data_IF_159704752470
#
_entry.id   IF_159704752470
#
_cell.length_a   1.000
_cell.length_b   1.000
_cell.length_c   1.000
_cell.angle_alpha   90.00
_cell.angle_beta   90.00
_cell.angle_gamma   90.00
#
_symmetry.space_group_name_H-M   'P 1'
#
loop_
_entity.id
_entity.type
_entity.pdbx_description
1 polymer ?
#
# COMPACT_ATOMS: atom_id res chain seq x y z
N UNK A 1 9.28 1.28 -31.89
CA UNK A 1 10.21 1.86 -30.47
C UNK A 1 10.18 3.31 -30.39
N UNK A 2 10.09 4.09 -31.59
CA UNK A 2 10.79 5.19 -32.40
C UNK A 2 9.25 6.26 -30.96
N UNK A 3 8.05 5.79 -31.24
CA UNK A 3 7.17 7.24 -30.62
C UNK A 3 7.22 6.47 -29.04
N UNK A 4 7.63 5.78 -28.74
CA UNK A 4 8.33 5.35 -26.95
C UNK A 4 9.47 6.48 -26.71
N UNK A 5 9.96 6.74 -27.79
CA UNK A 5 11.98 6.99 -27.73
C UNK A 5 11.21 8.48 -27.30
N UNK A 6 10.49 9.16 -28.55
CA UNK A 6 9.69 10.56 -28.52
C UNK A 6 9.24 10.98 -27.31
N UNK A 7 8.28 10.40 -26.94
CA UNK A 7 7.32 10.37 -25.69
C UNK A 7 8.41 10.52 -24.57
N UNK A 8 9.00 9.73 -24.26
CA UNK A 8 10.19 9.57 -23.13
C UNK A 8 11.07 10.74 -23.08
N UNK A 9 11.51 11.23 -23.95
CA UNK A 9 11.89 12.56 -24.46
C UNK A 9 11.03 13.28 -23.88
N UNK A 10 10.41 14.15 -24.84
CA UNK A 10 9.43 14.94 -24.15
C UNK A 10 8.88 15.27 -22.78
N UNK A 11 8.72 14.01 -22.26
CA UNK A 11 8.38 14.00 -20.74
C UNK A 11 9.26 14.00 -19.69
N UNK A 12 10.11 13.41 -20.11
CA UNK A 12 12.06 13.56 -19.25
C UNK A 12 12.48 15.28 -19.30
N UNK A 13 12.60 15.72 -20.88
CA UNK A 13 13.04 16.51 -20.78
C UNK A 13 12.25 18.24 -19.98
N UNK A 14 10.90 18.01 -20.44
CA UNK A 14 9.75 18.63 -19.93
C UNK A 14 9.91 19.22 -18.90
N UNK A 15 9.42 18.05 -18.09
CA UNK A 15 8.67 18.10 -17.12
C UNK A 15 10.12 17.83 -15.73
N UNK A 16 11.08 17.26 -15.62
CA UNK A 16 12.89 17.55 -15.37
C UNK A 16 12.62 18.83 -15.08
N UNK A 17 13.11 19.49 -16.08
CA UNK A 17 13.17 21.11 -16.08
C UNK A 17 12.14 21.91 -15.63
N UNK A 18 10.78 22.00 -15.85
CA UNK A 18 9.47 22.29 -15.18
C UNK A 18 9.53 22.18 -13.69
N UNK A 19 10.37 20.88 -13.19
CA UNK A 19 9.82 20.69 -11.43
C UNK A 19 11.19 21.33 -11.23
N UNK A 20 12.36 21.24 -11.43
CA UNK A 20 13.93 21.66 -10.73
C UNK A 20 13.72 23.32 -10.59
N UNK A 21 13.17 24.22 -11.77
CA UNK A 21 13.31 25.26 -11.90
C UNK A 21 12.04 25.69 -10.57
N UNK A 22 11.18 24.89 -10.53
CA UNK A 22 10.16 25.16 -9.56
C UNK A 22 10.79 25.00 -8.23
N UNK A 23 11.76 24.22 -8.02
CA UNK A 23 12.45 23.56 -6.82
C UNK A 23 13.31 24.68 -6.10
N UNK A 24 13.81 25.20 -6.97
CA UNK A 24 15.08 26.66 -7.41
C UNK A 24 14.65 27.54 -6.91
N UNK A 25 13.04 27.97 -7.55
CA UNK A 25 12.30 29.22 -7.09
C UNK A 25 12.33 29.17 -5.21
N UNK A 26 11.52 28.16 -4.85
CA UNK A 26 11.50 27.53 -3.77
C UNK A 26 12.76 27.44 -2.91
N UNK A 27 13.71 27.76 -2.99
CA UNK A 27 14.94 27.77 -2.24
C UNK A 27 15.83 26.84 -2.40
N UNK A 28 15.23 25.40 -2.83
CA UNK A 28 16.05 23.90 -3.34
C UNK A 28 17.15 23.97 -4.41
N UNK A 29 18.28 23.38 -4.27
CA UNK A 29 18.85 23.16 -5.60
C UNK A 29 19.29 21.50 -6.35
N UNK A 30 18.30 21.20 -5.90
CA UNK A 30 17.85 19.64 -5.58
C UNK A 30 17.54 19.75 -7.56
N UNK A 31 18.00 18.74 -8.40
CA UNK A 31 17.51 17.93 -9.29
C UNK A 31 16.39 17.24 -9.21
N UNK A 32 15.32 17.96 -9.89
CA UNK A 32 14.03 16.57 -9.78
C UNK A 32 13.97 16.09 -10.99
N UNK A 33 14.38 15.12 -11.15
CA UNK A 33 13.60 14.21 -12.19
C UNK A 33 12.66 13.68 -12.40
N UNK A 34 12.29 13.30 -13.41
CA UNK A 34 10.62 13.12 -13.82
C UNK A 34 10.77 12.25 -15.37
N UNK A 35 9.97 11.01 -15.39
CA UNK A 35 9.99 10.40 -16.09
C UNK A 35 8.58 9.06 -15.92
N UNK A 36 8.28 8.87 -17.22
CA UNK A 36 7.25 7.98 -17.35
C UNK A 36 7.04 6.68 -16.93
N UNK A 37 8.36 6.39 -16.45
CA UNK A 37 8.77 5.30 -15.63
C UNK A 37 9.41 5.32 -14.02
N UNK A 38 10.13 6.14 -13.91
CA UNK A 38 10.84 6.71 -12.77
C UNK A 38 9.69 6.99 -12.14
N UNK A 39 8.83 8.13 -12.53
CA UNK A 39 8.12 8.74 -11.11
C UNK A 39 6.62 7.95 -10.78
N UNK A 40 6.35 7.05 -11.40
CA UNK A 40 5.14 6.33 -11.47
C UNK A 40 5.91 5.12 -10.62
N UNK A 41 6.90 4.72 -10.76
CA UNK A 41 7.59 3.66 -10.10
C UNK A 41 7.76 4.46 -8.14
N UNK A 42 8.38 5.62 -8.00
CA UNK A 42 8.83 6.36 -6.94
C UNK A 42 7.21 6.26 -6.36
N UNK A 43 6.02 6.52 -6.98
CA UNK A 43 4.79 6.81 -6.92
C UNK A 43 4.30 5.59 -5.83
N UNK A 44 4.50 4.38 -6.48
CA UNK A 44 4.15 3.01 -5.53
C UNK A 44 4.40 2.84 -3.88
N UNK A 45 6.08 3.15 -4.17
CA UNK A 45 6.81 3.15 -2.46
C UNK A 45 6.02 4.53 -2.06
N UNK A 46 5.88 5.92 -2.33
CA UNK A 46 5.68 6.86 -1.75
C UNK A 46 3.38 6.72 -1.46
N UNK A 47 3.11 6.08 -1.89
CA UNK A 47 1.62 5.14 -1.58
C UNK A 47 1.72 4.53 -0.75
N UNK A 48 2.61 3.76 -0.40
CA UNK A 48 2.61 2.22 0.56
C UNK A 48 3.43 3.13 1.54
N UNK A 49 4.39 3.73 1.15
CA UNK A 49 4.46 4.55 2.89
C UNK A 49 3.65 5.10 3.61
N UNK A 50 2.40 6.34 2.61
CA UNK A 50 1.30 7.04 3.35
C UNK A 50 0.36 5.76 3.66
N UNK A 51 0.28 4.75 3.55
CA UNK A 51 -0.62 3.27 3.85
C UNK A 51 0.06 3.30 5.13
N UNK A 52 1.02 2.80 5.43
CA UNK A 52 1.37 2.75 6.63
C UNK A 52 1.54 3.69 7.58
N UNK A 53 2.23 4.85 7.31
CA UNK A 53 1.76 6.00 8.18
C UNK A 53 0.37 6.50 8.44
N UNK A 54 -0.68 6.27 7.57
CA UNK A 54 -2.06 6.32 8.23
C UNK A 54 -2.87 5.07 8.70
N UNK A 55 -1.72 3.84 9.01
CA UNK A 55 -2.48 3.01 9.35
C UNK A 55 -2.48 3.13 10.87
N UNK A 56 -4.29 2.67 11.22
CA UNK A 56 -4.23 2.75 12.58
C UNK A 56 -4.52 0.96 13.33
N UNK A 57 -3.86 0.47 13.99
CA UNK A 57 -3.66 -0.86 14.20
C UNK A 57 -4.93 -0.72 15.57
N UNK A 58 -5.44 -1.90 14.76
CA UNK A 58 -7.29 -1.94 15.84
C UNK A 58 -6.96 -3.81 16.18
N UNK A 59 -7.01 -3.58 17.73
CA UNK A 59 -7.22 -4.88 18.19
C UNK A 59 -7.98 -5.85 17.76
N UNK A 60 -7.71 -7.04 17.64
CA UNK A 60 -9.08 -7.93 16.99
C UNK A 60 -8.90 -9.45 17.99
N UNK A 61 -9.77 -10.51 17.93
CA UNK A 61 -9.56 -11.68 18.25
C UNK A 61 -9.73 -12.47 17.69
N UNK A 62 -9.03 -13.81 17.52
CA UNK A 62 -8.99 -14.82 16.73
C UNK A 62 -9.34 -16.14 17.62
N UNK A 63 -10.65 -16.68 17.35
CA UNK A 63 -10.50 -18.61 18.09
C UNK A 63 -9.91 -19.21 17.38
N UNK A 64 -9.35 -20.34 18.07
CA UNK A 64 -8.57 -21.10 17.86
C UNK A 64 -9.41 -22.46 18.60
N UNK A 65 -9.50 -23.44 18.07
CA UNK A 65 -10.19 -24.88 19.15
C UNK A 65 -8.64 -25.85 18.49
N UNK A 66 -8.50 -26.38 19.66
CA UNK A 66 -7.51 -27.38 19.91
C UNK A 66 -8.29 -29.32 19.78
N UNK A 67 -8.30 -29.69 18.78
CA UNK A 67 -9.52 -30.83 18.39
C UNK A 67 -8.52 -32.18 18.70
N UNK A 68 -8.65 -32.98 19.62
CA UNK A 68 -8.10 -34.78 19.45
C UNK A 68 -8.75 -35.29 18.72
N UNK A 69 -7.87 -36.36 17.98
CA UNK A 69 -8.63 -37.32 17.23
C UNK A 69 -7.21 -38.52 17.06
N UNK A 70 -7.96 -39.47 16.82
CA UNK A 70 -7.14 -40.71 17.37
C UNK A 70 -5.96 -40.50 16.40
N UNK A 71 -5.53 -40.29 14.96
CA UNK A 71 -4.14 -40.02 14.34
C UNK A 71 -3.45 -38.64 15.12
N UNK A 72 -3.90 -37.82 15.79
CA UNK A 72 -3.37 -36.71 16.65
C UNK A 72 -4.27 -35.59 16.79
N UNK A 73 -3.65 -34.38 17.38
CA UNK A 73 -3.99 -33.17 17.93
C UNK A 73 -3.69 -32.37 16.45
N UNK A 74 -4.82 -31.69 16.23
CA UNK A 74 -5.29 -30.33 15.32
C UNK A 74 -5.88 -29.27 15.79
N UNK A 75 -4.92 -27.95 15.16
CA UNK A 75 -5.61 -26.96 15.74
C UNK A 75 -6.74 -26.36 14.59
N UNK A 76 -7.67 -25.99 14.62
CA UNK A 76 -8.74 -25.29 13.76
C UNK A 76 -8.84 -24.04 13.93
N UNK A 77 -9.11 -22.83 13.16
CA UNK A 77 -9.19 -21.42 13.12
C UNK A 77 -10.91 -21.50 12.78
N UNK A 78 -11.51 -20.79 13.78
CA UNK A 78 -12.90 -20.50 13.71
C UNK A 78 -13.56 -19.47 12.51
N UNK A 79 -13.78 -19.43 11.51
CA UNK A 79 -14.69 -18.76 10.85
C UNK A 79 -15.87 -18.31 11.31
N UNK A 80 -16.07 -16.69 11.17
CA UNK A 80 -17.32 -16.48 10.81
C UNK A 80 -18.40 -16.67 10.22
N UNK A 81 -19.71 -16.58 10.94
CA UNK A 81 -21.09 -16.22 9.88
C UNK A 81 -21.11 -14.70 8.88
N UNK A 82 -21.38 -15.04 7.95
CA UNK A 82 -21.55 -13.66 6.89
C UNK A 82 -22.21 -12.76 7.30
N UNK A 83 -23.28 -13.60 8.28
CA UNK A 83 -24.17 -11.77 8.93
C UNK A 83 -24.11 -11.67 10.29
N UNK A 84 -22.55 -12.00 10.89
CA UNK A 84 -22.37 -12.05 12.05
C UNK A 84 -22.08 -10.49 12.63
N UNK A 85 -22.38 -10.16 14.07
CA UNK A 85 -22.34 -8.42 14.41
C UNK A 85 -21.16 -8.25 15.00
N UNK A 86 -20.62 -7.62 15.25
CA UNK A 86 -19.18 -7.58 15.83
C UNK A 86 -17.63 -7.62 15.14
N UNK A 87 -18.11 -7.92 13.68
CA UNK A 87 -16.80 -7.83 12.80
C UNK A 87 -16.43 -6.93 12.03
N UNK A 88 -15.18 -6.62 11.81
CA UNK A 88 -14.67 -5.14 10.75
C UNK A 88 -14.90 -5.52 9.35
N UNK A 89 -14.58 -4.58 8.06
CA UNK A 89 -14.66 -4.75 7.18
C UNK A 89 -14.03 -5.92 6.41
N UNK A 90 -13.24 -6.67 7.17
CA UNK A 90 -11.90 -7.62 6.66
C UNK A 90 -12.57 -8.93 7.44
N UNK A 91 -13.59 -8.95 8.19
CA UNK A 91 -14.22 -10.50 9.02
C UNK A 91 -13.50 -11.06 10.36
N UNK A 92 -12.88 -9.41 10.91
CA UNK A 92 -11.90 -9.99 12.27
C UNK A 92 -13.26 -9.57 13.16
N UNK A 93 -12.64 -10.41 14.36
CA UNK A 93 -13.53 -9.73 15.54
C UNK A 93 -13.14 -9.02 16.43
N UNK A 94 -13.91 -7.85 16.50
CA UNK A 94 -13.53 -6.49 17.17
C UNK A 94 -14.03 -6.01 18.27
N UNK A 95 -15.17 -6.53 18.19
CA UNK A 95 -16.06 -6.34 19.34
C UNK A 95 -16.47 -7.52 20.57
N UNK A 96 -16.59 -7.90 21.15
CA UNK A 96 -16.92 -9.11 22.30
C UNK A 96 -17.88 -8.37 23.31
N UNK A 97 -18.71 -7.91 22.70
CA UNK A 97 -19.81 -7.32 24.02
C UNK A 97 -21.61 -8.57 23.35
#
# INVERSE_FOLDING_TARGET
AEARGRADWLIGMNLSRAFTLRAIRGGSRALLTVGRVQTPTLNLVVMRDRLIEGFKAIPFHGIRAAFKHEGGQFLADWRPREDQKGLDEEGRLTNTA
#
